data_IF_243512432719
#
_entry.id   IF_243512432719
#
_cell.length_a   1.000
_cell.length_b   1.000
_cell.length_c   1.000
_cell.angle_alpha   90.00
_cell.angle_beta   90.00
_cell.angle_gamma   90.00
#
_symmetry.space_group_name_H-M   'P 1'
#
loop_
_entity.id
_entity.type
_entity.pdbx_description
1 polymer ?
#
# COMPACT_ATOMS: atom_id res chain seq x y z
N UNK A 1 -1.05 -18.34 0.51
CA UNK A 1 0.27 -19.23 1.16
C UNK A 1 -0.05 -19.69 2.20
N UNK A 2 0.46 -20.90 2.42
CA UNK A 2 -0.13 -21.97 3.42
C UNK A 2 1.22 -22.39 4.85
N UNK A 3 0.48 -22.07 6.43
CA UNK A 3 1.23 -21.89 7.55
C UNK A 3 1.90 -23.68 7.63
N UNK A 4 3.09 -23.77 8.50
CA UNK A 4 3.16 -25.34 8.76
C UNK A 4 2.02 -26.32 10.08
N UNK A 5 1.27 -24.78 10.33
CA UNK A 5 -0.24 -26.24 10.45
C UNK A 5 -1.31 -25.63 10.20
N UNK A 6 -1.40 -25.40 8.57
CA UNK A 6 -2.09 -25.39 7.49
C UNK A 6 -3.08 -24.58 7.58
N UNK A 7 -3.39 -23.53 8.29
CA UNK A 7 -4.05 -22.01 7.52
C UNK A 7 -3.30 -21.44 6.95
N UNK A 8 -3.60 -20.61 6.34
CA UNK A 8 -3.18 -19.84 5.39
C UNK A 8 -2.96 -18.32 6.32
N UNK A 9 -1.64 -17.79 6.27
CA UNK A 9 -1.23 -16.87 6.78
C UNK A 9 -1.76 -15.46 6.03
N UNK A 10 -1.79 -15.45 4.78
CA UNK A 10 -2.24 -14.49 3.70
C UNK A 10 -3.32 -15.15 2.49
N UNK A 11 -4.38 -14.76 2.17
CA UNK A 11 -5.04 -15.24 0.91
C UNK A 11 -5.50 -13.80 0.39
N UNK A 12 -6.06 -13.71 -0.35
CA UNK A 12 -6.92 -12.48 -1.26
C UNK A 12 -8.21 -13.36 -2.15
N UNK A 13 -9.04 -12.73 -2.79
CA UNK A 13 -10.30 -13.07 -3.63
C UNK A 13 -10.04 -12.93 -4.80
N UNK A 14 -9.07 -11.87 -5.20
CA UNK A 14 -8.74 -11.30 -6.62
C UNK A 14 -7.73 -10.21 -6.65
N UNK A 15 -6.73 -10.45 -7.95
CA UNK A 15 -5.86 -9.59 -7.76
C UNK A 15 -5.84 -9.05 -9.41
N UNK A 16 -6.20 -7.55 -9.69
CA UNK A 16 -6.06 -7.49 -11.24
C UNK A 16 -5.56 -6.08 -11.91
N UNK A 17 -5.51 -6.25 -12.68
CA UNK A 17 -4.25 -5.07 -13.40
C UNK A 17 -4.95 -4.94 -14.55
N UNK A 18 -5.28 -3.67 -15.24
CA UNK A 18 -5.52 -3.43 -16.83
C UNK A 18 -4.83 -2.59 -16.85
N UNK A 19 -3.70 -2.54 -17.73
CA UNK A 19 -2.82 -1.82 -18.40
C UNK A 19 -3.10 -1.57 -20.04
N UNK A 20 -3.18 -0.30 -20.40
CA UNK A 20 -3.15 0.13 -22.26
C UNK A 20 -2.24 0.16 -22.75
N UNK A 21 -2.21 -0.85 -23.36
CA UNK A 21 -0.75 -1.26 -24.43
C UNK A 21 -0.90 -0.59 -25.09
N UNK A 22 -1.91 -0.11 -25.83
CA UNK A 22 -1.77 1.09 -27.38
C UNK A 22 -0.92 2.39 -26.33
N UNK A 23 -2.02 2.68 -25.06
CA UNK A 23 -0.43 4.17 -24.88
C UNK A 23 0.88 3.60 -24.36
N UNK A 24 0.67 2.40 -23.99
CA UNK A 24 2.66 2.28 -23.88
C UNK A 24 3.14 2.17 -25.26
N UNK A 25 2.92 1.84 -26.18
CA UNK A 25 3.40 1.72 -27.63
C UNK A 25 3.43 3.71 -28.21
N UNK A 26 3.18 4.40 -27.56
CA UNK A 26 3.17 5.47 -26.89
C UNK A 26 3.47 6.24 -26.19
N UNK A 27 4.29 5.87 -25.40
CA UNK A 27 5.30 6.35 -24.20
C UNK A 27 4.80 7.02 -23.08
N UNK A 28 3.12 6.51 -23.02
CA UNK A 28 2.58 6.96 -22.02
C UNK A 28 2.36 5.47 -21.14
N UNK A 29 2.22 5.64 -20.37
CA UNK A 29 1.81 4.51 -18.83
C UNK A 29 0.64 4.69 -18.14
N UNK A 30 -0.22 4.26 -18.69
CA UNK A 30 -1.40 3.99 -18.13
C UNK A 30 -1.92 2.81 -17.70
N UNK A 31 -2.30 2.73 -16.57
CA UNK A 31 -2.91 1.71 -15.48
C UNK A 31 -3.85 1.71 -15.39
N UNK A 32 -5.00 1.47 -16.21
CA UNK A 32 -6.62 1.78 -15.85
C UNK A 32 -7.17 1.43 -14.89
N UNK A 33 -6.56 0.03 -13.75
CA UNK A 33 -6.72 -0.12 -12.07
C UNK A 33 -5.98 -1.15 -11.95
N UNK A 34 -5.49 -1.22 -10.81
CA UNK A 34 -5.10 -1.91 -10.01
C UNK A 34 -5.88 -2.59 -8.53
N UNK A 35 -6.41 -3.64 -8.86
CA UNK A 35 -7.50 -4.01 -7.58
C UNK A 35 -7.08 -5.54 -6.75
N UNK A 36 -7.42 -5.41 -5.41
CA UNK A 36 -6.85 -6.28 -4.31
C UNK A 36 -8.23 -6.48 -3.57
N UNK A 37 -8.75 -7.25 -4.55
CA UNK A 37 -10.24 -7.53 -3.83
C UNK A 37 -10.20 -8.86 -2.15
N UNK A 38 -10.61 -8.59 -1.41
CA UNK A 38 -10.95 -9.26 -0.18
C UNK A 38 -9.61 -9.90 0.24
N UNK A 39 -8.47 -8.82 0.74
CA UNK A 39 -6.98 -9.18 1.08
C UNK A 39 -7.55 -9.84 2.46
N UNK A 40 -6.48 -11.02 3.12
CA UNK A 40 -6.77 -11.59 4.39
C UNK A 40 -5.22 -11.48 4.58
N UNK A 41 -4.72 -11.12 5.67
CA UNK A 41 -3.50 -11.08 6.59
C UNK A 41 -3.92 -11.43 8.09
N UNK A 42 -3.16 -12.54 8.35
CA UNK A 42 -3.47 -12.77 9.86
C UNK A 42 -1.40 -13.61 10.32
N UNK A 43 -1.29 -12.02 11.19
CA UNK A 43 0.11 -12.12 11.77
C UNK A 43 -0.27 -12.58 13.21
N UNK A 44 0.52 -13.45 13.37
CA UNK A 44 0.53 -14.09 15.09
C UNK A 44 1.85 -13.89 15.83
N UNK A 45 2.03 -14.02 16.48
CA UNK A 45 3.27 -14.04 17.94
C UNK A 45 2.82 -14.78 19.07
N UNK A 46 3.53 -15.75 18.82
CA UNK A 46 3.61 -16.69 20.06
C UNK A 46 4.22 -16.44 21.43
N UNK A 47 4.45 -17.36 22.38
CA UNK A 47 4.69 -16.68 23.60
C UNK A 47 6.03 -16.80 23.88
N UNK A 48 6.99 -16.88 23.11
CA UNK A 48 8.41 -16.92 22.82
C UNK A 48 8.47 -16.05 22.18
N UNK A 49 7.87 -15.03 21.70
CA UNK A 49 7.68 -13.95 21.06
C UNK A 49 7.92 -13.93 19.40
N UNK A 50 7.92 -14.99 18.81
CA UNK A 50 8.20 -14.90 17.62
C UNK A 50 7.25 -15.26 16.50
N UNK A 51 6.98 -14.58 15.65
CA UNK A 51 6.33 -14.02 14.37
C UNK A 51 6.14 -15.69 13.37
N UNK A 52 4.23 -16.07 13.01
CA UNK A 52 4.43 -17.12 11.87
C UNK A 52 4.82 -16.71 10.43
N UNK A 53 4.95 -15.75 10.31
CA UNK A 53 6.07 -14.63 9.47
C UNK A 53 7.46 -14.24 9.43
N UNK A 54 8.10 -14.88 10.09
CA UNK A 54 9.80 -14.35 10.41
C UNK A 54 10.92 -14.66 9.24
N UNK A 55 10.23 -16.06 8.70
CA UNK A 55 10.47 -16.67 7.64
C UNK A 55 11.00 -15.54 5.81
N UNK A 56 9.74 -14.70 6.20
CA UNK A 56 9.73 -13.78 4.98
C UNK A 56 10.32 -12.43 5.73
N UNK A 57 10.45 -12.19 6.62
CA UNK A 57 11.43 -11.33 7.45
C UNK A 57 12.56 -11.00 7.37
N UNK A 58 13.36 -12.42 7.40
CA UNK A 58 14.50 -12.69 7.44
C UNK A 58 15.62 -12.56 6.03
N UNK A 59 16.41 -11.69 5.58
CA UNK A 59 17.20 -11.05 4.92
C UNK A 59 17.71 -12.41 4.26
N UNK A 60 17.76 -12.73 3.22
CA UNK A 60 18.10 -13.93 2.53
C UNK A 60 19.84 -12.80 2.43
N UNK A 61 20.85 -13.81 2.90
CA UNK A 61 21.98 -13.71 3.14
C UNK A 61 22.38 -14.40 1.36
N UNK A 62 22.47 -13.26 0.32
CA UNK A 62 22.96 -13.85 -1.16
C UNK A 62 22.67 -12.79 -2.12
N UNK A 63 23.57 -11.32 -2.05
CA UNK A 63 24.17 -10.55 -2.78
C UNK A 63 24.96 -9.50 -2.29
N UNK A 64 26.22 -9.54 -2.57
CA UNK A 64 26.79 -7.97 -2.43
C UNK A 64 26.46 -7.37 -3.43
N UNK A 65 25.66 -6.10 -2.39
CA UNK A 65 25.24 -5.01 -2.88
C UNK A 65 26.04 -4.20 -3.94
N UNK A 66 25.98 -4.72 -4.61
CA UNK A 66 26.88 -3.89 -5.90
C UNK A 66 26.27 -1.83 -5.69
N UNK A 67 26.77 -1.26 -4.78
CA UNK A 67 26.23 0.36 -5.06
C UNK A 67 26.02 1.12 -5.95
N UNK A 68 25.15 1.28 -6.39
CA UNK A 68 25.05 1.62 -7.77
C UNK A 68 25.31 2.59 -8.02
N UNK A 69 26.17 2.91 -8.96
CA UNK A 69 27.09 4.57 -9.10
C UNK A 69 25.87 5.58 -9.44
N UNK A 70 26.50 6.44 -8.08
CA UNK A 70 25.66 7.56 -7.80
C UNK A 70 25.12 8.52 -9.00
N UNK A 71 23.79 8.79 -9.10
CA UNK A 71 23.32 9.07 -10.37
C UNK A 71 23.97 11.02 -10.38
N UNK A 72 24.70 10.55 -11.34
CA UNK A 72 25.25 12.20 -11.92
C UNK A 72 24.68 12.75 -12.78
N UNK A 73 23.91 13.53 -12.29
CA UNK A 73 22.53 14.20 -12.68
C UNK A 73 22.11 15.00 -12.09
N UNK A 74 22.52 16.84 -11.97
CA UNK A 74 22.20 17.80 -11.73
C UNK A 74 21.11 18.50 -12.67
N UNK A 75 20.56 17.71 -13.38
CA UNK A 75 19.55 18.16 -14.46
C UNK A 75 18.26 17.54 -14.18
N UNK A 76 17.26 18.63 -14.44
CA UNK A 76 15.82 18.02 -13.78
C UNK A 76 14.97 17.56 -14.45
N UNK A 77 14.91 16.52 -13.58
CA UNK A 77 13.72 15.25 -13.38
C UNK A 77 12.63 15.51 -14.52
N UNK A 78 12.50 14.97 -15.52
CA UNK A 78 11.61 14.66 -16.97
C UNK A 78 10.70 13.10 -16.49
N UNK A 79 9.36 13.50 -16.06
CA UNK A 79 8.59 12.05 -15.72
C UNK A 79 7.87 11.64 -16.85
N UNK A 80 7.64 10.55 -16.76
CA UNK A 80 6.96 10.15 -18.27
C UNK A 80 5.64 10.25 -18.05
N UNK A 81 4.54 10.60 -18.92
CA UNK A 81 2.74 10.38 -18.84
C UNK A 81 2.76 9.20 -18.06
N UNK A 82 2.11 9.68 -17.10
CA UNK A 82 1.85 8.16 -15.97
C UNK A 82 0.54 8.66 -15.20
N UNK A 83 -0.48 7.61 -15.36
CA UNK A 83 -1.88 7.72 -14.62
C UNK A 83 -1.75 6.27 -14.63
N UNK A 84 -3.00 6.36 -13.48
CA UNK A 84 -2.78 5.39 -12.52
C UNK A 84 -4.09 5.06 -11.80
N UNK A 85 -4.91 4.41 -11.50
CA UNK A 85 -6.33 4.05 -10.59
C UNK A 85 -5.64 2.55 -9.77
N UNK A 86 -5.54 2.76 -8.58
CA UNK A 86 -5.42 1.86 -7.73
C UNK A 86 -5.93 1.32 -6.77
N UNK A 87 -6.95 0.25 -5.88
CA UNK A 87 -7.21 -0.18 -4.63
C UNK A 87 -7.00 -1.21 -4.08
N UNK A 88 -7.72 -1.17 -2.51
CA UNK A 88 -8.05 -2.43 -2.11
C UNK A 88 -9.19 -2.02 -1.48
N UNK A 89 -10.02 -3.09 -1.76
CA UNK A 89 -11.98 -3.60 -1.48
C UNK A 89 -11.85 -4.33 -0.42
N UNK A 90 -12.27 -4.53 0.66
CA UNK A 90 -12.85 -5.31 2.29
C UNK A 90 -11.59 -5.87 2.24
N UNK A 91 -10.65 -5.41 2.73
CA UNK A 91 -9.05 -5.69 3.24
C UNK A 91 -9.45 -5.86 4.84
N UNK A 92 -8.59 -7.27 5.13
CA UNK A 92 -8.73 -7.71 6.41
C UNK A 92 -7.62 -7.73 7.20
N UNK A 93 -7.23 -7.41 8.42
CA UNK A 93 -5.56 -7.91 8.85
C UNK A 93 -6.11 -8.29 10.35
N UNK A 94 -5.37 -9.07 10.74
CA UNK A 94 -5.39 -9.50 12.28
C UNK A 94 -4.06 -9.91 13.11
N UNK A 95 -3.86 -9.16 13.98
CA UNK A 95 -2.69 -8.79 14.84
C UNK A 95 -2.90 -10.17 16.03
N UNK A 96 -2.39 -11.17 16.45
CA UNK A 96 -2.74 -11.77 17.83
C UNK A 96 -1.09 -12.46 18.19
N UNK A 97 -1.63 -11.51 19.62
CA UNK A 97 -0.55 -11.70 20.20
C UNK A 97 -0.29 -12.51 21.33
N UNK A 98 0.20 -13.73 21.03
CA UNK A 98 -0.38 -15.05 22.49
C UNK A 98 0.09 -14.68 23.54
N UNK A 99 1.61 -13.82 23.29
CA UNK A 99 2.53 -13.60 25.03
C UNK A 99 1.83 -12.27 25.75
N UNK A 100 1.04 -11.90 24.95
CA UNK A 100 -0.39 -10.75 26.02
C UNK A 100 -0.99 -10.98 25.98
N UNK A 101 -2.05 -11.97 25.06
CA UNK A 101 -3.31 -12.57 25.21
C UNK A 101 -4.06 -11.14 24.55
N UNK A 102 -3.41 -10.05 23.52
CA UNK A 102 -3.72 -9.14 22.66
C UNK A 102 -4.54 -9.55 21.65
N UNK A 103 -6.14 -9.53 20.95
CA UNK A 103 -6.11 -9.65 19.45
C UNK A 103 -6.41 -7.68 18.72
N UNK A 104 -5.73 -7.76 17.82
CA UNK A 104 -6.01 -6.59 17.17
C UNK A 104 -6.34 -6.52 15.74
N UNK A 105 -7.62 -6.35 15.12
CA UNK A 105 -7.75 -6.70 13.83
C UNK A 105 -8.58 -5.22 13.49
N UNK A 106 -8.29 -5.03 11.73
CA UNK A 106 -8.19 -3.92 11.11
C UNK A 106 -9.69 -4.71 9.75
N UNK A 107 -11.17 -4.22 9.92
CA UNK A 107 -11.40 -4.63 9.15
C UNK A 107 -12.30 -3.54 8.21
N UNK A 108 -12.87 -4.37 7.43
CA UNK A 108 -12.78 -3.38 6.32
C UNK A 108 -12.19 -2.27 5.40
N UNK A 109 -11.17 -2.71 5.48
CA UNK A 109 -10.18 -1.58 4.71
C UNK A 109 -10.14 -1.66 3.44
N UNK A 110 -10.49 -0.50 2.85
CA UNK A 110 -10.94 -0.45 1.57
C UNK A 110 -9.64 1.27 1.34
N UNK A 111 -9.15 1.10 -0.16
CA UNK A 111 -8.19 2.43 -0.22
C UNK A 111 -8.38 2.49 -1.60
N UNK A 112 -8.49 3.46 -2.14
CA UNK A 112 -8.16 3.97 -3.45
C UNK A 112 -7.50 5.14 -3.86
N UNK A 113 -6.50 4.97 -4.45
CA UNK A 113 -5.54 5.78 -4.99
C UNK A 113 -6.04 6.87 -6.70
N UNK A 114 -6.31 7.69 -7.11
CA UNK A 114 -6.14 7.86 -8.22
C UNK A 114 -4.88 9.09 -8.56
N UNK A 115 -4.44 9.11 -9.65
CA UNK A 115 -3.10 10.40 -10.12
C UNK A 115 -3.83 9.75 -11.88
N UNK A 116 -4.62 10.80 -12.06
CA UNK A 116 -5.27 10.79 -13.47
C UNK A 116 -4.49 11.42 -14.41
N UNK A 117 -2.88 12.02 -13.93
CA UNK A 117 -1.67 12.12 -14.43
C UNK A 117 -0.65 12.86 -13.50
N UNK A 118 0.59 12.93 -13.92
CA UNK A 118 1.50 13.44 -13.19
C UNK A 118 1.76 14.73 -12.68
N UNK A 119 1.24 15.51 -13.54
CA UNK A 119 1.03 16.99 -13.51
C UNK A 119 -0.76 17.16 -12.54
N UNK A 120 -1.45 16.58 -12.13
CA UNK A 120 -2.74 16.63 -11.78
C UNK A 120 -2.97 16.45 -10.51
N UNK A 121 -3.74 16.88 -9.36
CA UNK A 121 -3.28 16.51 -8.04
C UNK A 121 -3.82 14.73 -7.80
N UNK A 122 -2.74 14.23 -7.36
CA UNK A 122 -3.29 12.88 -6.77
C UNK A 122 -3.92 12.67 -5.22
N UNK A 123 -5.27 11.47 -5.46
CA UNK A 123 -5.56 11.36 -4.07
C UNK A 123 -5.60 10.01 -3.18
N UNK A 124 -5.21 10.10 -2.72
CA UNK A 124 -4.83 8.85 -1.65
C UNK A 124 -6.41 8.86 -0.75
N UNK A 125 -7.44 7.88 -0.89
CA UNK A 125 -8.41 7.38 0.73
C UNK A 125 -8.14 6.48 0.85
N UNK A 126 -8.39 6.10 2.61
CA UNK A 126 -8.31 5.22 3.10
C UNK A 126 -9.22 4.96 4.04
N UNK A 127 -10.05 4.11 4.34
CA UNK A 127 -10.73 4.06 5.30
C UNK A 127 -11.02 2.57 5.85
N UNK A 128 -11.30 2.34 7.63
CA UNK A 128 -10.98 1.07 8.12
C UNK A 128 -11.75 0.94 9.47
N UNK A 129 -12.39 0.10 9.77
CA UNK A 129 -12.19 0.07 11.55
C UNK A 129 -11.31 -0.93 12.16
N UNK A 130 -10.81 -0.45 13.45
CA UNK A 130 -10.37 -1.01 14.14
C UNK A 130 -10.66 -1.38 15.50
N UNK A 131 -10.29 -2.83 14.81
CA UNK A 131 -11.24 -3.45 16.46
C UNK A 131 -9.61 -3.58 17.32
N UNK A 132 -10.43 -3.41 18.62
CA UNK A 132 -9.27 -3.70 19.53
C UNK A 132 -10.04 -3.76 21.24
N UNK A 133 -9.31 -5.01 22.03
CA UNK A 133 -10.56 -5.15 23.51
C UNK A 133 -11.66 -5.16 23.12
N UNK A 134 -12.74 -5.48 22.12
CA UNK A 134 -14.02 -5.25 22.10
C UNK A 134 -14.25 -3.79 21.60
N UNK A 135 -13.62 -3.06 21.54
CA UNK A 135 -14.40 -1.89 20.88
C UNK A 135 -14.07 -1.81 19.34
N UNK A 136 -14.84 -1.13 18.64
CA UNK A 136 -14.34 -0.54 17.31
C UNK A 136 -14.45 1.02 17.23
N UNK A 137 -13.43 1.51 16.22
CA UNK A 137 -13.45 2.71 16.01
C UNK A 137 -13.07 2.43 14.47
N UNK A 138 -13.52 3.45 14.10
CA UNK A 138 -13.84 4.09 12.37
C UNK A 138 -12.67 5.29 12.18
N UNK A 139 -12.06 4.59 11.49
CA UNK A 139 -10.65 5.56 10.93
C UNK A 139 -11.08 5.58 9.29
N UNK A 140 -11.02 7.18 9.00
CA UNK A 140 -10.86 7.59 7.74
C UNK A 140 -9.58 8.50 7.40
N UNK A 141 -8.94 8.71 6.19
CA UNK A 141 -7.95 9.49 5.96
C UNK A 141 -8.12 9.61 4.64
N UNK A 142 -8.03 10.80 4.05
CA UNK A 142 -7.41 10.97 2.71
C UNK A 142 -6.77 12.50 2.51
N UNK A 143 -5.95 12.15 1.43
CA UNK A 143 -4.79 12.90 1.04
C UNK A 143 -4.54 13.36 -0.24
N UNK A 144 -4.58 14.60 -0.41
CA UNK A 144 -4.04 14.96 -1.82
C UNK A 144 -2.80 15.40 -2.01
N UNK A 145 -2.06 15.60 -3.09
CA UNK A 145 -0.92 15.78 -3.35
C UNK A 145 -0.46 16.42 -4.78
N UNK A 146 -0.22 17.31 -4.61
CA UNK A 146 0.70 17.76 -6.44
C UNK A 146 2.41 17.74 -6.45
N UNK A 147 2.82 17.07 -7.08
CA UNK A 147 4.26 16.44 -7.26
C UNK A 147 4.51 17.49 -8.42
N UNK A 148 4.53 17.38 -9.33
CA UNK A 148 4.97 17.94 -10.63
C UNK A 148 3.98 18.82 -11.50
N UNK A 149 4.49 19.52 -12.86
CA UNK A 149 3.61 20.00 -13.63
C UNK A 149 4.73 20.95 -14.67
N UNK A 150 3.94 20.31 -16.21
CA UNK A 150 4.68 20.36 -17.27
C UNK A 150 5.74 18.92 -17.09
N UNK A 151 5.50 17.98 -16.86
CA UNK A 151 6.47 16.86 -16.53
C UNK A 151 7.76 16.87 -15.86
N UNK A 152 7.84 17.61 -14.84
CA UNK A 152 8.68 17.64 -13.87
C UNK A 152 8.34 17.95 -12.38
N UNK A 153 8.86 17.30 -11.82
CA UNK A 153 9.02 17.28 -10.23
C UNK A 153 8.70 18.35 -9.62
N UNK A 154 8.35 18.92 -9.17
CA UNK A 154 8.28 20.59 -8.08
C UNK A 154 8.97 20.39 -6.53
N UNK A 155 10.20 20.61 -6.93
CA UNK A 155 11.20 20.09 -5.96
C UNK A 155 11.38 21.07 -5.16
N UNK A 156 10.33 22.65 -5.07
CA UNK A 156 10.35 23.44 -4.27
C UNK A 156 9.04 24.13 -3.73
N UNK A 157 7.82 23.50 -4.32
CA UNK A 157 6.61 23.85 -3.90
C UNK A 157 5.69 22.09 -4.67
N UNK A 158 6.26 21.64 -4.48
CA UNK A 158 5.14 19.92 -3.83
C UNK A 158 4.35 20.57 -2.70
N UNK A 159 2.90 20.18 -2.95
CA UNK A 159 1.66 20.15 -1.67
C UNK A 159 1.58 19.07 -1.51
N UNK A 160 1.03 18.79 -0.47
CA UNK A 160 0.69 17.78 0.20
C UNK A 160 -0.70 18.44 1.12
N UNK A 161 -1.52 17.66 1.32
CA UNK A 161 -2.61 17.77 2.49
C UNK A 161 -3.23 16.25 2.87
N UNK A 162 -3.46 16.44 4.11
CA UNK A 162 -3.60 15.42 4.67
C UNK A 162 -4.64 15.47 6.09
N UNK A 163 -6.03 14.64 5.40
CA UNK A 163 -7.39 15.21 6.68
C UNK A 163 -7.38 13.56 7.11
N UNK A 164 -7.42 13.86 8.46
CA UNK A 164 -7.70 12.53 9.36
C UNK A 164 -9.04 12.24 9.89
N UNK A 165 -9.59 11.50 10.47
CA UNK A 165 -10.51 11.30 11.38
C UNK A 165 -10.74 9.96 12.08
N UNK A 166 -11.07 9.85 13.31
CA UNK A 166 -11.26 8.95 13.92
C UNK A 166 -12.64 8.83 14.75
N UNK A 167 -13.44 8.00 15.16
CA UNK A 167 -14.79 7.93 15.46
C UNK A 167 -15.37 6.30 15.92
N UNK A 168 -15.37 6.57 17.34
CA UNK A 168 -15.98 5.34 17.93
C UNK A 168 -17.44 5.01 17.13
N UNK A 169 -17.37 3.25 17.29
CA UNK A 169 -18.72 2.97 16.23
C UNK A 169 -19.20 2.08 17.36
#
# INVERSE_FOLDING_TARGET
>A
MVERDGAPFASLRSLSCEVDIMALAGRRIVVRELSIVDPKLVVRRDREGRLNIDDLLSPKEGSPEEEPPAPKGQGPIELPDLSIRAEVVNGTFEFEDLKSGETVAVREFNTALAMPSINEPITLSVGFNLVRGGETEAIALKAVARIAENNRLLTDRATASLDFTSVPV
#
